data_IF_316952978965
#
_entry.id   IF_316952978965
#
_cell.length_a   1.000
_cell.length_b   1.000
_cell.length_c   1.000
_cell.angle_alpha   90.00
_cell.angle_beta   90.00
_cell.angle_gamma   90.00
#
_symmetry.space_group_name_H-M   'P 1'
#
loop_
_entity.id
_entity.type
_entity.pdbx_description
1 polymer ?
#
# COMPACT_ATOMS: atom_id res chain seq x y z
N UNK A 1 -23.60 -4.35 17.72
CA UNK A 1 -24.13 -3.92 16.47
C UNK A 1 -23.18 -2.56 16.14
N UNK A 2 -22.83 -2.00 16.47
CA UNK A 2 -22.13 -1.20 15.98
C UNK A 2 -20.23 -1.34 15.63
N UNK A 3 -20.13 -2.41 17.03
CA UNK A 3 -18.64 -2.57 17.32
C UNK A 3 -18.51 -3.41 15.76
N UNK A 4 -19.79 -4.07 15.38
CA UNK A 4 -19.22 -5.25 14.31
C UNK A 4 -19.55 -4.81 13.06
N UNK A 5 -19.92 -3.52 12.64
CA UNK A 5 -20.10 -2.13 11.49
C UNK A 5 -18.53 -1.89 11.70
N UNK A 6 -18.17 -1.49 12.77
CA UNK A 6 -16.80 -0.74 12.10
C UNK A 6 -15.73 -1.82 12.34
N UNK A 7 -16.06 -3.42 12.55
CA UNK A 7 -14.64 -3.96 12.25
C UNK A 7 -15.23 -4.52 10.47
N UNK A 8 -16.33 -4.76 10.43
CA UNK A 8 -16.81 -4.72 9.13
C UNK A 8 -15.97 -4.12 8.22
N UNK A 9 -16.33 -3.10 8.30
CA UNK A 9 -15.30 -1.68 7.59
C UNK A 9 -14.38 -1.56 7.56
N UNK A 10 -13.48 -2.01 8.44
CA UNK A 10 -11.56 -2.06 8.09
C UNK A 10 -11.58 -3.92 7.60
N UNK A 11 -12.06 -4.40 7.98
CA UNK A 11 -12.10 -5.90 7.31
C UNK A 11 -12.42 -5.45 5.27
N UNK A 12 -13.40 -4.80 5.40
CA UNK A 12 -13.39 -4.12 4.01
C UNK A 12 -12.59 -3.73 3.28
N UNK A 13 -12.05 -2.68 4.09
CA UNK A 13 -10.63 -1.78 3.77
C UNK A 13 -9.64 -2.75 2.91
N UNK A 14 -9.65 -3.43 3.76
CA UNK A 14 -8.38 -4.09 3.82
C UNK A 14 -8.41 -5.41 2.52
N UNK A 15 -9.66 -5.59 2.64
CA UNK A 15 -9.83 -6.67 1.29
C UNK A 15 -9.83 -6.02 -0.02
N UNK A 16 -10.63 -4.54 0.17
CA UNK A 16 -10.54 -3.93 -0.97
C UNK A 16 -9.11 -3.65 -1.69
N UNK A 17 -8.32 -3.54 -0.55
CA UNK A 17 -6.88 -3.34 -1.21
C UNK A 17 -6.16 -3.99 -1.49
N UNK A 18 -6.26 -5.49 -0.98
CA UNK A 18 -6.06 -6.44 -1.65
C UNK A 18 -6.85 -6.81 -3.09
N UNK A 19 -7.55 -6.43 -3.06
CA UNK A 19 -8.60 -6.90 -4.54
C UNK A 19 -7.79 -6.35 -5.31
N UNK A 20 -7.67 -4.49 -5.19
CA UNK A 20 -7.09 -4.15 -5.78
C UNK A 20 -5.44 -3.61 -6.35
N UNK A 21 -4.42 -4.21 -5.39
CA UNK A 21 -3.35 -4.79 -5.26
C UNK A 21 -3.40 -6.02 -6.30
N UNK A 22 -3.94 -6.90 -6.19
CA UNK A 22 -4.18 -8.08 -7.31
C UNK A 22 -4.66 -7.87 -8.20
N UNK A 23 -5.86 -6.86 -9.00
CA UNK A 23 -5.91 -6.46 -10.00
C UNK A 23 -4.74 -5.76 -10.92
N UNK A 24 -4.12 -4.79 -10.28
CA UNK A 24 -3.28 -4.16 -10.80
C UNK A 24 -1.77 -5.18 -11.33
N UNK A 25 -1.06 -5.75 -10.16
CA UNK A 25 -0.28 -7.10 -10.60
C UNK A 25 -0.68 -7.88 -12.15
N UNK A 26 -2.10 -8.16 -11.84
CA UNK A 26 -2.15 -8.86 -13.04
C UNK A 26 -2.27 -7.75 -14.57
N UNK A 27 -1.57 -6.37 -14.44
CA UNK A 27 -1.97 -5.79 -15.43
C UNK A 27 -0.01 -5.14 -15.34
N UNK A 28 0.85 -6.27 -14.79
CA UNK A 28 2.24 -6.00 -14.77
C UNK A 28 2.80 -5.22 -13.87
N UNK A 29 1.59 -4.58 -13.35
CA UNK A 29 2.88 -3.73 -12.05
C UNK A 29 2.39 -4.09 -10.28
N UNK A 30 4.26 -4.25 -9.66
CA UNK A 30 3.72 -4.89 -8.49
C UNK A 30 4.27 -3.68 -7.46
N UNK A 31 3.03 -3.75 -6.93
CA UNK A 31 2.77 -3.10 -5.27
C UNK A 31 2.94 -3.97 -4.10
N UNK A 32 3.55 -3.61 -3.24
CA UNK A 32 3.71 -3.68 -1.98
C UNK A 32 3.15 -3.43 -0.95
N UNK A 33 2.47 -3.96 0.00
CA UNK A 33 1.90 -3.23 1.05
C UNK A 33 2.60 -3.58 2.41
N UNK A 34 2.89 -2.36 2.90
CA UNK A 34 3.89 -3.18 4.40
C UNK A 34 3.40 -1.98 5.34
N UNK A 35 3.66 -2.35 7.17
CA UNK A 35 3.78 -1.56 8.00
C UNK A 35 5.09 -1.56 8.97
N UNK A 36 4.99 -0.13 9.19
CA UNK A 36 5.82 0.12 10.44
C UNK A 36 5.04 1.07 11.72
N UNK A 37 5.74 0.41 12.65
CA UNK A 37 5.22 0.89 13.98
C UNK A 37 6.66 1.90 14.58
N UNK A 38 5.83 2.82 15.26
CA UNK A 38 6.21 3.66 16.08
C UNK A 38 5.53 4.40 17.22
N UNK A 39 7.02 4.73 18.38
CA UNK A 39 5.99 4.97 19.33
C UNK A 39 6.11 6.24 19.40
N UNK A 40 4.98 7.14 19.36
CA UNK A 40 4.79 8.48 19.70
C UNK A 40 4.72 9.42 20.79
N UNK A 41 5.87 9.60 21.14
CA UNK A 41 6.03 10.57 22.68
C UNK A 41 5.25 11.61 23.00
N UNK A 42 4.90 12.29 21.75
CA UNK A 42 3.72 13.32 22.21
C UNK A 42 2.27 12.99 22.39
N UNK A 43 1.83 11.35 21.27
CA UNK A 43 0.63 11.32 21.40
C UNK A 43 0.36 9.80 22.84
N UNK A 44 1.90 9.76 22.84
CA UNK A 44 1.88 8.48 23.92
C UNK A 44 1.16 7.36 23.74
N UNK A 45 1.55 7.09 22.70
CA UNK A 45 0.78 5.89 21.59
C UNK A 45 1.94 5.06 20.73
N UNK A 46 1.67 3.68 20.62
CA UNK A 46 1.98 3.22 18.99
C UNK A 46 1.33 3.82 18.14
N UNK A 47 1.91 4.26 16.88
CA UNK A 47 1.22 4.56 15.81
C UNK A 47 1.90 3.33 14.62
N UNK A 48 0.64 3.37 13.99
CA UNK A 48 0.99 2.23 12.80
C UNK A 48 1.33 2.93 11.65
N UNK A 49 2.33 3.17 11.02
CA UNK A 49 2.06 3.69 9.06
C UNK A 49 1.92 2.86 8.52
N UNK A 50 1.39 2.61 7.68
CA UNK A 50 0.86 1.64 6.06
C UNK A 50 2.01 2.48 4.81
N UNK A 51 2.44 1.49 3.97
CA UNK A 51 3.48 1.73 3.36
C UNK A 51 3.40 1.20 2.18
N UNK A 52 3.12 1.62 1.20
CA UNK A 52 2.75 1.60 -0.08
C UNK A 52 4.09 1.92 -1.14
N UNK A 53 4.60 0.48 -1.76
CA UNK A 53 5.76 0.63 -2.32
C UNK A 53 5.66 0.18 -3.65
N UNK A 54 6.30 0.70 -4.80
CA UNK A 54 6.12 -0.92 -6.18
C UNK A 54 8.00 -0.86 -6.13
N UNK A 55 8.34 -2.26 -7.21
CA UNK A 55 8.86 -2.62 -7.43
C UNK A 55 9.22 -2.76 -8.54
N UNK A 56 10.36 -1.98 -9.09
CA UNK A 56 10.96 -1.61 -10.27
C UNK A 56 12.06 -2.36 -10.81
N UNK A 57 12.18 -2.94 -12.22
CA UNK A 57 13.70 -3.32 -12.81
C UNK A 57 14.60 -2.49 -13.15
N UNK A 58 15.74 -2.12 -13.09
CA UNK A 58 16.31 -1.29 -13.57
C UNK A 58 17.75 -1.54 -14.38
N UNK A 59 18.14 -1.25 -15.03
CA UNK A 59 19.58 -1.69 -15.34
C UNK A 59 20.51 -0.90 -15.13
N UNK A 60 21.31 -1.99 -14.32
CA UNK A 60 22.98 -0.91 -13.69
C UNK A 60 23.83 -0.03 -15.29
N UNK A 61 24.39 0.85 -14.75
CA UNK A 61 25.87 0.77 -16.00
C UNK A 61 26.40 -0.25 -15.77
N UNK A 62 26.96 -1.26 -15.19
CA UNK A 62 27.36 -2.64 -15.59
C UNK A 62 26.42 -3.34 -16.85
N UNK A 63 25.54 -3.35 -16.90
CA UNK A 63 25.01 -3.95 -17.27
C UNK A 63 23.67 -4.94 -17.22
N UNK A 64 24.10 -5.35 -15.42
CA UNK A 64 22.99 -5.99 -14.50
C UNK A 64 21.77 -5.41 -14.44
N UNK A 65 20.60 -6.42 -14.27
CA UNK A 65 19.50 -5.87 -13.62
C UNK A 65 19.35 -6.17 -12.65
N UNK A 66 18.63 -4.94 -12.11
CA UNK A 66 18.64 -4.93 -10.39
C UNK A 66 16.88 -4.41 -10.16
N UNK A 67 16.18 -5.11 -9.09
CA UNK A 67 14.75 -4.16 -8.48
C UNK A 67 15.80 -3.41 -7.57
N UNK A 68 14.59 -2.33 -7.43
CA UNK A 68 14.47 -1.31 -6.33
C UNK A 68 13.00 -1.38 -6.28
N UNK A 69 12.93 -0.87 -4.61
CA UNK A 69 11.37 -0.61 -4.50
C UNK A 69 11.36 1.26 -4.28
N UNK A 70 10.51 1.22 -4.73
CA UNK A 70 10.42 2.83 -4.44
C UNK A 70 9.10 3.29 -3.57
N UNK A 71 9.32 3.90 -2.56
CA UNK A 71 7.84 4.11 -1.89
C UNK A 71 7.25 5.14 -2.89
N UNK A 72 5.83 4.87 -2.13
CA UNK A 72 4.90 5.93 -3.44
C UNK A 72 3.71 6.71 -2.48
N UNK A 73 3.87 6.00 -0.87
CA UNK A 73 2.94 6.88 -0.24
C UNK A 73 3.85 5.79 1.28
N UNK A 74 3.53 6.88 2.38
CA UNK A 74 3.64 6.71 3.63
C UNK A 74 2.14 7.34 4.28
N UNK A 75 1.28 6.55 5.08
CA UNK A 75 0.39 7.11 5.78
C UNK A 75 -0.29 6.20 6.66
N UNK A 76 -0.91 7.23 7.76
CA UNK A 76 -1.34 6.56 8.85
C UNK A 76 -3.43 5.84 8.78
N UNK A 77 -3.07 6.27 7.60
CA UNK A 77 -4.80 6.05 7.02
C UNK A 77 -4.89 5.18 6.30
N UNK A 78 -5.79 3.86 6.60
CA UNK A 78 -5.73 2.69 5.69
C UNK A 78 -6.15 3.63 4.65
N UNK A 79 -7.40 4.41 4.94
CA UNK A 79 -8.46 5.15 3.47
C UNK A 79 -7.94 5.69 2.53
N UNK A 80 -6.55 6.49 3.13
CA UNK A 80 -5.27 6.64 2.10
C UNK A 80 -4.80 5.99 0.74
N UNK A 81 -4.60 5.11 1.88
CA UNK A 81 -4.10 3.38 0.90
C UNK A 81 -5.06 3.53 0.10
N UNK A 82 -6.37 3.10 0.27
CA UNK A 82 -7.51 2.61 -0.80
C UNK A 82 -7.17 3.69 -2.08
N UNK A 83 -7.51 4.47 -1.82
CA UNK A 83 -7.92 5.65 -2.50
C UNK A 83 -6.21 5.83 -3.34
N UNK A 84 -4.86 5.24 -2.62
CA UNK A 84 -4.05 5.38 -4.23
C UNK A 84 -4.29 4.30 -5.13
N UNK A 85 -4.39 2.93 -3.87
CA UNK A 85 -4.54 2.00 -4.90
C UNK A 85 -5.10 1.89 -6.13
N UNK A 86 -6.35 3.11 -5.62
CA UNK A 86 -7.76 3.21 -6.69
C UNK A 86 -7.00 3.66 -7.83
N UNK A 87 -6.01 4.70 -7.54
CA UNK A 87 -5.51 6.11 -8.47
C UNK A 87 -4.53 5.19 -9.32
N UNK A 88 -4.07 4.24 -8.91
CA UNK A 88 -2.63 3.34 -9.60
C UNK A 88 -3.52 2.48 -10.65
N UNK A 89 -4.62 2.07 -9.87
CA UNK A 89 -5.64 1.11 -10.62
C UNK A 89 -6.18 1.77 -12.03
N UNK A 90 -6.77 2.89 -11.40
CA UNK A 90 -7.32 3.70 -13.13
C UNK A 90 -5.93 3.55 -13.89
N UNK A 91 -4.74 4.69 -13.31
CA UNK A 91 -4.15 4.91 -14.36
C UNK A 91 -3.22 3.14 -15.20
N UNK A 92 -3.18 2.08 -14.21
CA UNK A 92 -3.14 1.02 -15.50
C UNK A 92 -3.80 0.32 -16.15
N UNK A 93 -5.19 0.17 -15.80
CA UNK A 93 -6.31 -0.49 -16.71
C UNK A 93 -6.23 0.16 -17.86
N UNK A 94 -6.23 1.47 -18.26
CA UNK A 94 -6.30 2.41 -19.48
C UNK A 94 -4.55 1.44 -20.47
#
# INVERSE_FOLDING_TARGET
MYAEKVGECMANLNSIAKKLQKAILQKGLVIKMGTSQFYSVEQNRLITMYILSTRVLERKKNGEWKYYDYEIIRTASQIEIVNCLNDIWKAVKE
#
